data_IF_620888670239
#
_entry.id   IF_620888670239
#
_cell.length_a   1.000
_cell.length_b   1.000
_cell.length_c   1.000
_cell.angle_alpha   90.00
_cell.angle_beta   90.00
_cell.angle_gamma   90.00
#
_symmetry.space_group_name_H-M   'P 1'
#
loop_
_entity.id
_entity.type
_entity.pdbx_description
1 polymer ?
#
# COMPACT_ATOMS: atom_id res chain seq x y z
N UNK A 1 -1.98 -7.43 -23.21
CA UNK A 1 -0.40 -7.44 -23.41
C UNK A 1 -0.10 -8.47 -22.38
N UNK A 2 -0.06 -7.59 -21.35
CA UNK A 2 0.90 -8.10 -19.81
C UNK A 2 0.70 -9.67 -19.28
N UNK A 3 -0.83 -10.20 -19.78
CA UNK A 3 -1.04 -11.44 -19.14
C UNK A 3 -1.26 -12.31 -20.57
N UNK A 4 -0.63 -12.21 -21.91
CA UNK A 4 0.12 -12.88 -22.86
C UNK A 4 1.04 -13.08 -22.94
N UNK A 5 1.85 -12.18 -22.38
CA UNK A 5 3.40 -12.32 -22.07
C UNK A 5 3.29 -13.62 -20.84
N UNK A 6 3.98 -14.97 -20.89
CA UNK A 6 3.85 -15.71 -20.03
C UNK A 6 4.97 -15.26 -18.75
N UNK A 7 6.29 -15.39 -19.69
CA UNK A 7 7.25 -14.96 -18.73
C UNK A 7 7.15 -13.82 -17.50
N UNK A 8 6.42 -12.49 -18.23
CA UNK A 8 6.17 -11.70 -17.62
C UNK A 8 4.93 -11.61 -16.31
N UNK A 9 4.54 -12.30 -17.18
CA UNK A 9 2.94 -12.83 -15.91
C UNK A 9 3.18 -14.04 -14.70
N UNK A 10 4.33 -14.36 -14.90
CA UNK A 10 4.84 -15.89 -14.06
C UNK A 10 6.09 -14.69 -12.78
N UNK A 11 6.31 -14.10 -13.74
CA UNK A 11 7.52 -12.70 -12.13
C UNK A 11 6.16 -12.07 -11.40
N UNK A 12 5.26 -11.68 -12.49
CA UNK A 12 4.59 -10.45 -11.64
C UNK A 12 3.45 -11.51 -10.79
N UNK A 13 3.41 -13.43 -10.61
CA UNK A 13 2.72 -13.76 -9.49
C UNK A 13 3.46 -14.29 -8.50
N UNK A 14 5.17 -13.64 -8.81
CA UNK A 14 6.16 -14.96 -8.21
C UNK A 14 6.05 -14.10 -6.48
N UNK A 15 5.92 -14.89 -5.70
CA UNK A 15 5.86 -14.37 -4.00
C UNK A 15 7.54 -14.93 -3.76
N UNK A 16 8.48 -14.05 -4.00
CA UNK A 16 9.52 -13.88 -3.53
C UNK A 16 10.31 -14.27 -1.90
N UNK A 17 8.99 -14.26 -1.17
CA UNK A 17 9.46 -15.23 0.07
C UNK A 17 9.22 -16.31 0.16
N UNK A 18 8.76 -16.91 -0.67
CA UNK A 18 7.74 -18.50 -0.31
C UNK A 18 8.55 -19.07 -1.66
N UNK A 19 8.78 -18.13 -2.19
CA UNK A 19 9.34 -18.96 -3.80
C UNK A 19 8.53 -19.75 -4.85
N UNK A 20 6.88 -19.19 -4.08
CA UNK A 20 5.94 -19.80 -4.96
C UNK A 20 5.29 -18.59 -5.76
N UNK A 21 4.12 -18.71 -6.68
CA UNK A 21 3.32 -17.68 -6.48
C UNK A 21 2.65 -16.92 -5.51
N UNK A 22 1.99 -15.70 -5.33
CA UNK A 22 1.20 -14.84 -4.31
C UNK A 22 -0.31 -15.65 -4.22
N UNK A 23 -0.64 -15.65 -3.00
CA UNK A 23 -1.93 -16.27 -2.70
C UNK A 23 -3.45 -15.62 -3.32
N UNK A 24 -4.68 -15.81 -3.28
CA UNK A 24 -5.47 -15.47 -3.36
C UNK A 24 -6.03 -14.20 -2.10
N UNK A 25 -5.74 -14.71 -0.93
CA UNK A 25 -5.99 -14.16 0.04
C UNK A 25 -7.22 -13.48 0.01
N UNK A 26 -8.05 -14.29 -0.44
CA UNK A 26 -9.54 -13.48 -0.42
C UNK A 26 -10.49 -14.82 -0.88
N UNK A 27 -11.95 -14.65 -0.20
CA UNK A 27 -12.93 -16.07 -0.46
C UNK A 27 -13.53 -15.37 -1.68
N UNK A 28 -13.37 -14.28 -2.22
CA UNK A 28 -14.11 -13.63 -3.51
C UNK A 28 -14.61 -14.75 -5.12
N UNK A 29 -13.38 -15.39 -5.06
CA UNK A 29 -13.28 -16.27 -6.08
C UNK A 29 -13.86 -17.41 -6.12
N UNK A 30 -13.85 -18.00 -4.50
CA UNK A 30 -14.18 -19.69 -4.15
C UNK A 30 -15.51 -20.18 -4.58
N UNK A 31 -16.48 -19.15 -5.12
CA UNK A 31 -17.48 -19.68 -6.27
C UNK A 31 -17.46 -20.44 -7.62
N UNK A 32 -16.57 -20.37 -7.91
CA UNK A 32 -15.28 -20.96 -8.95
C UNK A 32 -14.81 -22.41 -8.73
N UNK A 33 -14.63 -22.49 -7.57
CA UNK A 33 -14.01 -23.60 -6.82
C UNK A 33 -12.70 -23.84 -6.09
N UNK A 34 -12.24 -24.88 -6.13
CA UNK A 34 -11.70 -25.06 -5.07
C UNK A 34 -9.83 -24.67 -5.17
N UNK A 35 -9.63 -24.37 -5.88
CA UNK A 35 -8.48 -23.83 -6.50
C UNK A 35 -8.40 -22.02 -6.74
N UNK A 36 -9.39 -21.82 -6.37
CA UNK A 36 -9.77 -20.15 -5.95
C UNK A 36 -10.15 -19.76 -4.66
N UNK A 37 -9.55 -20.36 -3.79
CA UNK A 37 -9.97 -19.99 -2.30
C UNK A 37 -9.09 -19.53 -1.59
N UNK A 38 -8.96 -18.84 -0.50
CA UNK A 38 -8.13 -17.96 0.00
C UNK A 38 -6.43 -17.95 -0.02
N UNK A 39 -6.54 -19.80 0.83
CA UNK A 39 -5.34 -20.14 1.13
C UNK A 39 -4.44 -20.83 -0.06
N UNK A 40 -4.96 -20.79 -1.63
CA UNK A 40 -4.65 -21.05 -2.63
C UNK A 40 -4.16 -19.89 -3.52
N UNK A 41 -2.63 -20.57 -4.51
CA UNK A 41 -1.56 -19.66 -5.32
C UNK A 41 -2.50 -19.20 -6.40
N UNK A 42 -2.69 -17.92 -7.09
CA UNK A 42 -3.24 -17.59 -8.19
C UNK A 42 -2.44 -18.17 -9.61
N UNK A 43 -2.72 -19.43 -10.12
CA UNK A 43 -2.39 -20.16 -11.07
C UNK A 43 -2.40 -19.73 -12.29
N UNK A 44 -1.33 -19.18 -13.50
CA UNK A 44 -1.54 -18.75 -14.60
C UNK A 44 -3.01 -19.05 -15.52
N UNK A 45 -3.23 -20.29 -15.47
CA UNK A 45 -4.76 -20.92 -16.39
C UNK A 45 -5.64 -20.34 -15.11
N UNK A 46 -5.60 -19.98 -14.21
CA UNK A 46 -7.08 -19.76 -13.63
C UNK A 46 -7.27 -18.09 -13.86
N UNK A 47 -6.73 -17.26 -14.68
CA UNK A 47 -6.77 -16.11 -14.99
C UNK A 47 -6.41 -15.63 -16.36
N UNK A 48 -6.21 -16.99 -17.17
CA UNK A 48 -6.22 -16.46 -18.43
C UNK A 48 -7.12 -17.54 -19.33
N UNK A 49 -7.15 -17.27 -21.17
CA UNK A 49 -7.83 -18.05 -22.00
C UNK A 49 -9.10 -17.64 -21.70
N UNK A 50 -10.41 -18.65 -21.28
CA UNK A 50 -12.07 -18.59 -20.64
C UNK A 50 -12.20 -17.44 -19.48
N UNK A 51 -10.81 -17.44 -18.30
CA UNK A 51 -10.84 -16.93 -16.87
C UNK A 51 -10.02 -15.19 -17.57
N UNK A 52 -9.47 -14.80 -19.03
CA UNK A 52 -9.58 -13.17 -18.74
C UNK A 52 -10.42 -12.39 -18.66
N UNK A 53 -9.66 -11.29 -17.47
CA UNK A 53 -10.73 -10.19 -17.51
C UNK A 53 -11.35 -10.93 -16.04
N UNK A 54 -10.88 -11.81 -15.32
CA UNK A 54 -11.26 -12.56 -13.96
C UNK A 54 -11.08 -11.61 -13.18
N UNK A 55 -10.31 -10.85 -13.18
CA UNK A 55 -9.14 -10.07 -12.09
C UNK A 55 -9.57 -8.68 -12.74
N UNK A 56 -9.68 -7.77 -12.98
CA UNK A 56 -10.30 -6.44 -13.13
C UNK A 56 -10.47 -5.36 -11.89
N UNK A 57 -9.68 -4.24 -12.48
CA UNK A 57 -9.69 -3.12 -11.39
C UNK A 57 -11.41 -2.91 -10.62
N UNK A 58 -11.29 -2.98 -9.63
CA UNK A 58 -12.24 -2.73 -8.55
C UNK A 58 -13.21 -2.00 -9.12
N UNK A 59 -12.79 -0.54 -9.94
CA UNK A 59 -14.01 0.49 -10.56
C UNK A 59 -14.62 -0.49 -11.38
N UNK A 60 -13.80 -1.04 -12.42
CA UNK A 60 -15.36 -2.30 -12.76
C UNK A 60 -15.56 -3.08 -12.90
N UNK A 61 -15.57 -3.77 -11.57
CA UNK A 61 -16.57 -4.19 -11.01
C UNK A 61 -18.29 -4.24 -10.57
N UNK A 62 -19.32 -4.90 -10.60
CA UNK A 62 -20.39 -4.48 -10.53
C UNK A 62 -20.52 -4.26 -8.75
N UNK A 63 -21.53 -3.22 -8.43
CA UNK A 63 -21.95 -2.59 -7.46
C UNK A 63 -21.92 -3.19 -6.33
N UNK A 64 -22.29 -4.67 -6.12
CA UNK A 64 -22.97 -5.60 -5.54
C UNK A 64 -21.17 -6.36 -5.11
N UNK A 65 -20.17 -6.04 -5.69
CA UNK A 65 -19.18 -7.20 -5.14
C UNK A 65 -18.37 -6.05 -5.01
N UNK A 66 -18.62 -4.31 -4.63
CA UNK A 66 -17.64 -3.61 -4.44
C UNK A 66 -18.10 -3.03 -2.87
N UNK A 67 -19.30 -3.19 -2.50
CA UNK A 67 -20.46 -3.18 -1.53
C UNK A 67 -20.05 -4.44 0.01
N UNK A 68 -19.98 -5.50 -0.75
CA UNK A 68 -19.26 -6.54 0.23
C UNK A 68 -17.65 -6.33 0.92
N UNK A 69 -17.29 -6.05 -0.40
CA UNK A 69 -15.88 -5.78 0.48
C UNK A 69 -15.21 -4.75 1.45
N UNK A 70 -16.63 -4.26 0.99
CA UNK A 70 -16.23 -2.50 1.97
C UNK A 70 -16.95 -2.52 3.25
N UNK A 71 -17.93 -3.24 3.52
CA UNK A 71 -18.34 -4.23 4.82
C UNK A 71 -17.61 -5.08 5.23
N UNK A 72 -16.73 -6.27 4.54
CA UNK A 72 -16.27 -7.42 5.21
C UNK A 72 -14.89 -7.38 5.36
N UNK A 73 -14.18 -6.19 4.93
CA UNK A 73 -13.08 -5.95 4.87
C UNK A 73 -12.49 -4.48 5.42
N UNK A 74 -13.27 -3.84 5.41
CA UNK A 74 -13.38 -1.90 5.93
C UNK A 74 -12.38 -1.73 4.72
N UNK A 75 -12.33 -1.99 3.19
CA UNK A 75 -11.42 -1.21 2.47
C UNK A 75 -12.30 0.05 1.87
N UNK A 76 -11.35 0.80 1.74
CA UNK A 76 -12.19 2.20 1.17
C UNK A 76 -11.22 2.38 -0.16
N UNK A 77 -11.95 2.70 -1.06
CA UNK A 77 -11.17 3.42 -2.16
C UNK A 77 -10.68 5.09 -2.14
N UNK A 78 -9.63 5.28 -2.61
CA UNK A 78 -9.13 6.30 -1.77
C UNK A 78 -8.50 7.51 -3.47
N UNK A 79 -9.53 8.52 -3.40
CA UNK A 79 -9.90 9.41 -4.71
C UNK A 79 -8.71 9.71 -4.89
N UNK A 80 -8.76 10.45 -6.52
CA UNK A 80 -7.08 10.89 -7.01
C UNK A 80 -7.09 12.12 -5.93
N UNK A 81 -7.76 12.90 -5.83
CA UNK A 81 -7.14 14.15 -4.60
C UNK A 81 -6.99 13.85 -3.70
N UNK A 82 -7.28 12.93 -3.25
CA UNK A 82 -6.90 12.54 -1.69
C UNK A 82 -5.62 12.04 -1.83
N UNK A 83 -5.19 11.13 -2.80
CA UNK A 83 -3.58 10.93 -3.44
C UNK A 83 -2.69 11.85 -3.48
N UNK A 84 -3.00 12.75 -4.48
CA UNK A 84 -2.48 13.67 -4.68
C UNK A 84 -2.17 14.80 -3.21
N UNK A 85 -3.45 14.98 -2.30
CA UNK A 85 -2.77 15.85 -1.06
C UNK A 85 -1.84 15.04 -0.29
N UNK A 86 -1.49 13.85 -0.39
CA UNK A 86 -1.02 13.06 0.95
C UNK A 86 0.35 12.90 -0.07
N UNK A 87 0.42 12.89 -1.57
CA UNK A 87 1.75 12.69 -1.85
C UNK A 87 2.45 14.03 -1.71
N UNK A 88 1.78 14.98 -2.26
CA UNK A 88 2.15 16.24 -2.38
C UNK A 88 2.98 17.15 -1.21
N UNK A 89 1.93 16.68 -0.22
CA UNK A 89 2.08 17.31 1.19
C UNK A 89 4.12 16.72 1.90
N UNK A 90 4.67 15.55 1.20
CA UNK A 90 5.93 15.37 1.05
C UNK A 90 6.79 15.69 0.06
N UNK A 91 6.11 15.63 -1.09
CA UNK A 91 7.12 15.63 -2.38
C UNK A 91 7.10 17.28 -2.17
N UNK A 92 6.48 18.09 -1.92
CA UNK A 92 6.71 19.79 -1.99
C UNK A 92 8.25 19.83 -1.24
N UNK A 93 8.24 19.39 -0.29
CA UNK A 93 9.95 19.45 0.55
C UNK A 93 10.98 18.74 -0.06
N UNK A 94 10.65 17.85 -0.96
CA UNK A 94 11.55 16.91 -1.63
C UNK A 94 11.73 17.43 -2.75
N UNK A 95 11.42 18.08 -3.51
CA UNK A 95 11.19 18.52 -5.03
C UNK A 95 12.64 19.50 -5.08
N UNK A 96 13.16 20.17 -4.54
CA UNK A 96 14.83 20.73 -4.62
C UNK A 96 15.88 20.04 -4.22
N UNK A 97 15.56 18.55 -3.80
CA UNK A 97 16.61 17.72 -3.88
C UNK A 97 17.28 17.29 -5.33
N UNK A 98 18.90 17.26 -5.57
CA UNK A 98 19.40 16.54 -6.68
C UNK A 98 18.72 15.82 -7.32
N UNK A 99 18.43 15.60 -8.52
CA UNK A 99 17.77 14.68 -9.04
C UNK A 99 17.65 13.33 -8.47
N UNK A 100 18.76 12.60 -8.85
CA UNK A 100 19.37 11.11 -8.49
C UNK A 100 18.90 10.94 -6.61
N UNK A 101 19.49 11.86 -6.11
CA UNK A 101 19.00 12.18 -4.55
C UNK A 101 17.16 12.20 -4.59
N UNK A 102 16.20 12.82 -4.83
CA UNK A 102 14.74 13.00 -5.50
C UNK A 102 14.60 11.05 -5.76
N UNK A 103 14.73 10.69 -6.93
CA UNK A 103 14.46 9.78 -7.33
C UNK A 103 14.69 8.49 -6.82
N UNK A 104 15.24 8.61 -5.39
CA UNK A 104 16.35 7.51 -5.11
C UNK A 104 15.51 7.87 -3.58
N UNK A 105 14.38 8.52 -3.27
CA UNK A 105 13.90 8.54 -1.94
C UNK A 105 13.22 7.25 -1.81
N UNK A 106 13.24 6.34 -0.79
CA UNK A 106 12.37 5.25 -0.25
C UNK A 106 11.22 5.81 0.53
N UNK A 107 10.10 5.15 -0.58
CA UNK A 107 8.65 5.35 -0.46
C UNK A 107 8.13 3.79 0.08
N UNK A 108 7.32 3.83 0.88
CA UNK A 108 6.79 2.31 1.22
C UNK A 108 4.98 2.98 1.11
N UNK A 109 4.25 2.32 0.39
CA UNK A 109 2.73 2.03 0.12
C UNK A 109 1.95 1.05 1.00
N UNK A 110 1.80 1.37 1.90
CA UNK A 110 1.19 0.11 3.24
C UNK A 110 -0.02 -0.09 2.74
N UNK A 111 -0.73 -1.04 2.62
CA UNK A 111 -2.02 -1.97 2.10
C UNK A 111 -2.41 -1.27 0.84
N UNK A 112 -1.81 -1.58 -0.22
CA UNK A 112 -1.37 -0.33 -1.33
C UNK A 112 -2.38 -1.08 -2.46
N UNK A 113 -3.33 -1.93 -2.01
CA UNK A 113 -4.41 -2.59 -3.18
C UNK A 113 -4.11 -2.79 -4.70
N UNK A 114 -5.01 -1.18 -5.37
CA UNK A 114 -4.19 -1.18 -6.45
C UNK A 114 -3.05 -0.49 -7.11
N UNK A 115 -2.15 -0.29 -5.89
CA UNK A 115 -1.09 0.89 -5.78
C UNK A 115 -1.62 2.66 -6.18
N UNK A 116 -2.73 3.03 -6.11
CA UNK A 116 -2.76 4.10 -6.23
C UNK A 116 -2.23 5.55 -5.57
N UNK A 117 -1.24 5.13 -4.33
CA UNK A 117 -0.04 5.95 -4.19
C UNK A 117 1.07 6.00 -4.80
N UNK A 118 1.50 4.55 -5.19
CA UNK A 118 2.51 4.46 -6.09
C UNK A 118 2.53 4.90 -7.33
N UNK A 119 1.25 4.44 -8.08
CA UNK A 119 0.82 5.14 -10.13
C UNK A 119 -1.02 5.13 -9.88
N UNK A 120 -1.11 6.10 -10.13
CA UNK A 120 -2.67 6.93 -10.22
C UNK A 120 -2.55 6.62 -11.45
N UNK A 121 -2.96 5.47 -12.10
CA UNK A 121 -3.63 5.40 -13.51
C UNK A 121 -5.03 5.29 -13.69
N UNK A 122 -5.86 5.39 -12.75
CA UNK A 122 -7.29 5.69 -13.07
C UNK A 122 -7.91 6.30 -11.25
N UNK A 123 -9.09 6.57 -11.83
CA UNK A 123 -9.41 7.19 -10.57
C UNK A 123 -10.58 5.82 -9.90
N UNK A 124 -10.23 5.57 -8.80
CA UNK A 124 -10.44 4.07 -7.79
C UNK A 124 -12.23 4.71 -7.68
N UNK A 125 -12.71 5.89 -7.84
CA UNK A 125 -14.20 6.00 -7.40
C UNK A 125 -15.14 6.11 -8.51
N UNK A 126 -14.60 6.80 -9.86
CA UNK A 126 -15.23 6.88 -11.02
C UNK A 126 -14.82 5.75 -12.00
N UNK A 127 -13.42 5.07 -11.94
CA UNK A 127 -12.92 4.25 -13.14
C UNK A 127 -12.12 5.08 -13.88
N UNK A 128 -12.37 6.45 -14.04
CA UNK A 128 -11.83 7.24 -15.09
C UNK A 128 -10.06 7.33 -15.03
N UNK A 129 -9.44 6.37 -16.57
CA UNK A 129 -8.50 6.90 -17.21
C UNK A 129 -7.76 8.13 -16.38
N UNK A 130 -6.88 7.95 -16.03
CA UNK A 130 -6.19 9.68 -15.55
C UNK A 130 -4.62 9.74 -16.86
N UNK A 131 -4.42 10.85 -17.65
CA UNK A 131 -3.89 11.28 -18.48
C UNK A 131 -2.42 11.42 -18.18
N UNK A 132 -1.04 10.65 -18.38
CA UNK A 132 0.06 10.19 -17.42
C UNK A 132 0.11 11.78 -16.91
N UNK A 133 0.03 13.31 -17.37
CA UNK A 133 1.14 14.34 -16.84
C UNK A 133 0.18 14.88 -15.71
N UNK A 134 -1.32 14.32 -15.51
CA UNK A 134 -2.37 14.62 -14.30
C UNK A 134 -1.99 13.56 -13.14
N UNK A 135 -1.08 12.02 -13.25
CA UNK A 135 -1.25 11.25 -12.55
C UNK A 135 -0.27 11.81 -11.22
N UNK A 136 -0.75 11.31 -9.99
CA UNK A 136 -0.30 12.27 -8.52
C UNK A 136 0.30 11.05 -7.60
N UNK A 137 0.40 9.82 -8.23
CA UNK A 137 1.16 8.63 -7.57
C UNK A 137 2.49 9.30 -7.07
N UNK A 138 3.29 8.42 -6.08
CA UNK A 138 4.88 9.27 -6.15
C UNK A 138 5.77 8.68 -6.88
N UNK A 139 5.46 7.36 -7.84
CA UNK A 139 6.27 6.91 -9.05
C UNK A 139 5.87 7.85 -10.50
N UNK A 140 4.50 8.36 -10.36
CA UNK A 140 4.25 8.99 -11.25
C UNK A 140 4.73 10.87 -11.66
N UNK A 141 5.01 11.26 -9.76
CA UNK A 141 5.65 12.43 -10.14
C UNK A 141 7.06 12.58 -10.01
N UNK A 142 7.64 11.58 -9.64
CA UNK A 142 9.21 11.06 -9.76
C UNK A 142 9.36 10.76 -11.70
N UNK A 143 8.41 10.23 -11.85
CA UNK A 143 9.14 10.19 -13.55
C UNK A 143 8.24 11.50 -14.36
N UNK A 144 7.17 12.16 -13.71
CA UNK A 144 7.31 13.69 -14.33
C UNK A 144 8.66 14.43 -14.42
N UNK A 145 9.57 14.61 -13.51
CA UNK A 145 11.03 15.27 -13.29
C UNK A 145 11.48 14.61 -13.94
N UNK A 146 11.47 13.27 -13.98
CA UNK A 146 13.04 12.77 -15.04
C UNK A 146 12.58 12.86 -16.05
N UNK A 147 11.19 12.92 -16.61
CA UNK A 147 11.03 12.97 -18.37
C UNK A 147 11.30 14.26 -18.70
N UNK A 148 11.29 15.35 -17.92
CA UNK A 148 11.40 16.54 -17.93
C UNK A 148 12.81 16.92 -18.12
N UNK A 149 13.76 16.28 -17.00
CA UNK A 149 15.18 16.47 -17.33
C UNK A 149 16.09 15.58 -17.88
N UNK A 150 15.64 14.54 -18.38
CA UNK A 150 16.62 13.67 -19.00
C UNK A 150 15.88 13.03 -20.36
N UNK A 151 16.45 13.35 -21.35
CA UNK A 151 16.14 12.72 -22.72
C UNK A 151 17.30 11.78 -23.30
N UNK A 152 18.16 11.60 -22.61
CA UNK A 152 19.01 10.34 -22.72
C UNK A 152 18.27 9.10 -22.73
N UNK A 153 17.82 8.00 -23.49
CA UNK A 153 17.48 6.80 -22.88
C UNK A 153 18.08 6.13 -22.04
N UNK A 154 19.80 5.56 -22.38
CA UNK A 154 20.34 5.15 -21.32
C UNK A 154 20.34 5.98 -20.34
N UNK A 155 20.52 6.60 -19.86
CA UNK A 155 20.35 7.75 -18.95
C UNK A 155 18.71 7.65 -18.12
N UNK A 156 18.36 8.10 -18.88
CA UNK A 156 16.87 7.53 -18.61
C UNK A 156 16.43 6.32 -18.11
N UNK A 157 16.55 5.33 -18.53
CA UNK A 157 16.35 3.67 -17.89
C UNK A 157 17.83 3.52 -16.48
N UNK A 158 18.66 4.46 -16.45
CA UNK A 158 19.02 4.06 -15.38
C UNK A 158 18.63 4.33 -13.84
N UNK A 159 17.54 5.88 -14.42
CA UNK A 159 17.46 6.42 -13.19
C UNK A 159 15.66 5.79 -13.34
N UNK A 160 15.12 5.47 -14.02
CA UNK A 160 14.15 4.47 -14.18
C UNK A 160 13.82 3.45 -13.30
N UNK A 161 15.11 2.82 -13.42
CA UNK A 161 15.60 1.75 -12.30
C UNK A 161 15.19 1.91 -11.02
N UNK A 162 16.04 3.22 -10.45
CA UNK A 162 16.11 3.55 -9.18
C UNK A 162 14.87 3.96 -8.63
N UNK A 163 13.99 4.56 -9.80
CA UNK A 163 12.58 4.86 -9.28
C UNK A 163 11.99 3.41 -8.76
N UNK A 164 11.61 2.34 -9.15
CA UNK A 164 11.55 1.24 -8.88
C UNK A 164 11.99 0.63 -7.67
N UNK A 165 13.38 0.96 -7.69
CA UNK A 165 14.28 -0.14 -6.69
C UNK A 165 13.60 0.84 -5.51
N UNK A 166 13.53 1.96 -5.23
CA UNK A 166 13.41 2.57 -3.88
C UNK A 166 11.70 2.98 -3.99
N UNK A 167 11.01 1.91 -4.70
CA UNK A 167 9.76 2.22 -4.51
C UNK A 167 8.80 1.06 -3.66
N UNK A 168 8.24 1.20 -3.05
CA UNK A 168 7.72 -0.47 -1.90
C UNK A 168 6.72 -0.27 -2.03
N UNK A 169 5.77 -1.20 -1.45
CA UNK A 169 4.45 -1.69 -1.38
C UNK A 169 4.07 -2.66 -0.41
N UNK A 170 3.01 -2.86 0.04
CA UNK A 170 2.78 -4.54 0.62
C UNK A 170 0.76 -4.46 0.59
N UNK A 171 0.39 -5.88 0.12
CA UNK A 171 -0.72 -6.20 0.20
C UNK A 171 -1.43 -7.44 0.48
N UNK A 172 -2.40 -7.20 1.85
CA UNK A 172 -2.56 -8.65 1.95
C UNK A 172 -3.07 -9.43 0.43
N UNK A 173 -3.98 -9.44 -0.22
CA UNK A 173 -4.92 -9.65 -1.52
C UNK A 173 -4.09 -9.92 -2.60
N UNK A 174 -3.62 -10.88 -2.79
CA UNK A 174 -3.10 -11.16 -4.56
C UNK A 174 -3.76 -11.02 -5.07
N UNK A 175 -4.87 -10.80 -5.50
CA UNK A 175 -5.40 -10.34 -6.63
C UNK A 175 -5.82 -8.94 -6.94
N UNK A 176 -5.88 -8.11 -5.56
CA UNK A 176 -5.51 -6.82 -5.84
C UNK A 176 -3.57 -5.95 -5.79
N UNK A 177 -2.76 -7.18 -5.57
CA UNK A 177 -1.35 -7.20 -5.66
C UNK A 177 -1.33 -7.39 -6.59
N UNK A 178 -1.69 -8.06 -7.73
CA UNK A 178 -1.46 -8.68 -8.90
C UNK A 178 -1.63 -7.21 -9.98
N UNK A 179 -2.97 -6.90 -9.58
CA UNK A 179 -3.41 -5.51 -10.43
C UNK A 179 -2.24 -4.46 -9.94
N UNK A 180 -2.09 -3.84 -8.70
CA UNK A 180 -0.68 -3.06 -8.21
C UNK A 180 0.80 -3.25 -9.19
N UNK A 181 1.15 -4.24 -9.59
CA UNK A 181 2.27 -4.58 -9.78
C UNK A 181 1.74 -4.33 -11.44
N UNK A 182 0.92 -4.70 -12.02
CA UNK A 182 0.11 -4.97 -13.32
C UNK A 182 0.35 -2.70 -13.34
N UNK A 183 -0.13 -2.20 -12.31
CA UNK A 183 -0.34 -0.66 -12.62
C UNK A 183 0.93 -0.19 -12.87
N UNK A 184 1.92 -0.87 -11.86
CA UNK A 184 3.15 -0.41 -12.14
C UNK A 184 3.93 -0.61 -13.04
N UNK A 185 3.94 -1.66 -13.91
CA UNK A 185 4.54 -1.70 -14.83
C UNK A 185 4.09 -1.36 -16.82
N UNK A 186 2.65 -1.15 -16.31
CA UNK A 186 1.98 -0.08 -17.36
C UNK A 186 2.66 0.92 -17.10
N UNK A 187 2.68 1.67 -16.08
CA UNK A 187 3.18 2.96 -15.67
C UNK A 187 4.81 3.01 -16.62
N UNK A 188 5.81 2.38 -16.35
CA UNK A 188 6.53 2.09 -16.71
C UNK A 188 6.76 2.24 -18.12
N UNK A 189 5.76 1.68 -19.16
CA UNK A 189 5.72 1.85 -20.33
C UNK A 189 5.32 2.84 -21.15
N UNK A 190 4.23 3.31 -20.13
CA UNK A 190 3.80 4.28 -20.89
C UNK A 190 4.85 6.05 -20.55
N UNK A 191 5.51 5.68 -19.86
CA UNK A 191 6.13 6.54 -19.57
C UNK A 191 7.56 7.06 -20.94
N UNK A 192 7.95 5.62 -21.07
CA UNK A 192 8.67 4.64 -21.87
C UNK A 192 8.27 5.55 -23.52
N UNK A 193 7.51 4.87 -23.82
CA UNK A 193 6.45 5.71 -24.94
C UNK A 193 6.21 7.03 -25.13
N UNK A 194 5.55 7.39 -23.53
CA UNK A 194 5.92 9.05 -24.07
C UNK A 194 7.51 9.79 -24.69
N UNK A 195 8.16 8.93 -23.66
CA UNK A 195 9.81 10.05 -23.53
C UNK A 195 10.23 9.32 -25.45
N UNK A 196 10.14 8.06 -25.67
CA UNK A 196 10.88 7.70 -27.23
C UNK A 196 10.28 6.47 -28.08
N UNK A 197 8.72 7.17 -28.11
CA UNK A 197 8.09 6.86 -29.07
C UNK A 197 7.97 5.46 -29.26
N UNK A 198 8.64 4.81 -28.31
CA UNK A 198 8.32 3.46 -28.66
C UNK A 198 8.22 2.65 -27.30
N UNK A 199 8.05 0.90 -28.06
CA UNK A 199 7.98 -0.03 -26.87
C UNK A 199 9.42 -0.26 -25.99
N UNK A 200 9.55 -0.64 -24.90
CA UNK A 200 10.46 -1.43 -24.28
C UNK A 200 10.87 -2.86 -24.79
N UNK A 201 12.41 -2.82 -24.95
CA UNK A 201 12.47 -4.65 -24.95
C UNK A 201 11.68 -5.61 -24.22
N UNK A 202 11.82 -6.46 -24.49
CA UNK A 202 11.14 -7.80 -23.55
C UNK A 202 12.25 -7.92 -21.95
N UNK A 203 13.41 -7.90 -22.33
CA UNK A 203 14.86 -8.04 -21.03
C UNK A 203 14.38 -6.76 -20.23
N UNK A 204 14.26 -5.25 -21.03
CA UNK A 204 13.76 -4.50 -19.90
C UNK A 204 12.45 -4.39 -19.19
N UNK A 205 11.67 -5.04 -19.92
CA UNK A 205 10.33 -5.38 -18.91
C UNK A 205 10.18 -5.87 -18.12
N UNK A 206 11.39 -7.37 -18.42
CA UNK A 206 11.24 -8.71 -17.51
C UNK A 206 12.21 -8.10 -16.60
N UNK A 207 12.96 -7.04 -16.55
CA UNK A 207 14.18 -6.67 -15.35
C UNK A 207 13.20 -5.76 -14.77
N UNK A 208 12.32 -4.61 -15.26
CA UNK A 208 11.47 -3.83 -14.09
C UNK A 208 10.56 -4.77 -13.41
N UNK A 209 9.91 -5.99 -14.02
CA UNK A 209 8.83 -6.92 -13.29
C UNK A 209 9.49 -7.53 -12.03
N UNK A 210 11.06 -7.88 -12.40
CA UNK A 210 11.93 -8.45 -11.38
C UNK A 210 11.63 -7.67 -10.03
N UNK A 211 12.31 -6.28 -10.29
CA UNK A 211 12.06 -5.22 -9.35
C UNK A 211 10.61 -5.07 -8.39
N UNK A 212 9.94 -4.81 -9.93
CA UNK A 212 8.35 -4.73 -8.94
C UNK A 212 7.79 -6.27 -7.96
N UNK A 213 8.21 -7.36 -8.05
CA UNK A 213 7.99 -8.76 -7.65
C UNK A 213 8.78 -8.26 -6.42
N UNK A 214 9.87 -7.82 -6.46
CA UNK A 214 10.71 -8.05 -4.72
C UNK A 214 10.36 -6.53 -4.26
N UNK A 215 9.46 -5.80 -4.61
CA UNK A 215 9.18 -4.31 -3.77
C UNK A 215 8.00 -4.39 -3.66
N UNK A 216 7.13 -4.75 -4.61
CA UNK A 216 5.57 -4.80 -4.06
C UNK A 216 5.83 -6.39 -3.71
N UNK A 217 4.98 -6.84 -2.63
CA UNK A 217 4.92 -8.00 -1.88
C UNK A 217 3.44 -8.39 -1.35
N UNK A 218 3.62 -9.55 -1.16
CA UNK A 218 2.34 -10.25 -0.55
C UNK A 218 2.62 -10.04 1.21
N UNK A 219 2.14 -9.87 2.21
CA UNK A 219 1.98 -9.71 3.75
C UNK A 219 0.79 -8.98 4.29
N UNK A 220 0.83 -9.62 5.67
CA UNK A 220 -0.43 -9.35 6.69
C UNK A 220 0.36 -7.98 7.37
N UNK A 221 -0.09 -6.91 7.33
CA UNK A 221 0.55 -5.79 7.55
C UNK A 221 0.88 -5.44 9.17
N UNK A 222 0.49 -6.21 9.73
CA UNK A 222 0.67 -6.56 11.29
C UNK A 222 1.12 -7.55 12.04
N UNK A 223 0.67 -8.59 11.15
CA UNK A 223 1.60 -9.67 11.66
C UNK A 223 3.08 -10.19 10.86
N UNK A 224 3.02 -8.77 9.81
CA UNK A 224 4.58 -9.41 8.77
C UNK A 224 4.68 -10.62 8.19
N UNK A 225 3.58 -11.87 8.27
CA UNK A 225 3.66 -12.98 7.57
C UNK A 225 2.91 -13.17 6.46
N UNK A 226 3.55 -13.67 5.93
CA UNK A 226 2.79 -14.51 4.60
C UNK A 226 1.40 -15.13 4.76
N UNK A 227 0.26 -14.61 4.16
CA UNK A 227 -1.19 -15.37 4.19
C UNK A 227 -0.63 -16.37 4.24
N UNK A 228 -1.69 -17.27 5.14
CA UNK A 228 -2.07 -18.71 5.16
C UNK A 228 -0.42 -19.43 4.65
N UNK A 229 0.60 -18.95 5.25
CA UNK A 229 1.73 -19.94 4.98
C UNK A 229 1.45 -20.90 6.05
N UNK A 230 0.91 -20.70 7.35
CA UNK A 230 1.02 -21.75 8.25
C UNK A 230 -0.26 -22.73 8.19
N UNK A 231 -0.78 -22.54 6.76
CA UNK A 231 -1.66 -23.07 6.75
C UNK A 231 -1.49 -24.69 6.23
N UNK A 232 -1.66 -26.23 7.68
CA UNK A 232 -1.18 -27.09 7.40
C UNK A 232 -2.33 -27.79 7.10
N UNK A 233 -2.38 -27.62 5.81
CA UNK A 233 -2.86 -28.57 5.17
C UNK A 233 -1.97 -30.14 4.83
N UNK A 234 -2.21 -31.13 5.60
CA UNK A 234 -1.08 -32.80 5.32
C UNK A 234 -0.94 -32.99 3.78
N UNK A 235 -0.01 -32.74 3.51
CA UNK A 235 0.65 -33.76 2.77
C UNK A 235 0.33 -34.83 3.43
N UNK A 236 -0.34 -35.77 3.49
CA UNK A 236 -0.73 -36.62 3.89
C UNK A 236 0.60 -37.79 2.40
N UNK A 237 1.21 -38.05 2.77
CA UNK A 237 2.44 -38.80 2.54
C UNK A 237 1.86 -40.14 3.23
N UNK A 238 0.87 -41.04 2.53
CA UNK A 238 0.76 -42.32 2.92
C UNK A 238 2.22 -43.36 2.52
N UNK A 239 2.81 -43.29 3.88
CA UNK A 239 3.88 -44.13 3.80
C UNK A 239 3.17 -45.19 4.85
N UNK A 240 2.67 -46.52 4.33
CA UNK A 240 1.81 -47.48 5.35
C UNK A 240 2.34 -48.26 6.24
N UNK A 241 3.30 -47.18 6.84
CA UNK A 241 4.38 -47.66 8.82
C UNK A 241 4.74 -46.94 8.77
N UNK A 242 4.79 -45.43 8.76
CA UNK A 242 5.23 -44.80 9.71
C UNK A 242 4.14 -43.90 11.08
N UNK A 243 4.62 -43.52 12.14
CA UNK A 243 3.81 -42.66 13.13
C UNK A 243 3.68 -41.35 11.96
N UNK A 244 2.43 -40.91 12.37
CA UNK A 244 1.79 -39.67 11.68
C UNK A 244 2.69 -38.82 12.66
N UNK A 245 3.74 -37.73 12.53
CA UNK A 245 4.48 -36.74 13.62
C UNK A 245 3.33 -35.45 12.61
N UNK A 246 2.15 -34.85 14.09
CA UNK A 246 1.59 -33.77 13.71
C UNK A 246 2.94 -32.29 13.70
N UNK A 247 3.20 -32.22 12.62
CA UNK A 247 4.15 -31.43 13.06
C UNK A 247 3.52 -29.66 12.31
N UNK A 248 2.82 -28.87 13.58
CA UNK A 248 2.46 -27.55 13.46
C UNK A 248 3.13 -26.64 12.62
N UNK A 249 3.26 -26.14 11.49
CA UNK A 249 4.18 -25.63 10.01
C UNK A 249 4.33 -24.00 10.78
N UNK A 250 4.92 -23.71 10.92
CA UNK A 250 5.54 -22.15 11.83
C UNK A 250 5.06 -20.83 10.25
N UNK A 251 4.43 -19.93 10.56
CA UNK A 251 4.05 -18.84 9.60
C UNK A 251 5.51 -18.59 9.44
N UNK A 252 5.49 -18.23 8.03
CA UNK A 252 6.40 -17.51 7.29
C UNK A 252 6.43 -16.23 6.93
N UNK A 253 7.73 -15.82 8.23
CA UNK A 253 7.58 -14.21 7.96
C UNK A 253 8.18 -13.48 6.77
N UNK A 254 7.37 -12.57 6.19
CA UNK A 254 7.39 -11.64 4.51
C UNK A 254 8.86 -11.10 4.91
N UNK A 255 9.55 -11.31 3.11
CA UNK A 255 11.18 -10.77 3.14
C UNK A 255 10.90 -9.16 2.02
N UNK A 256 11.84 -8.44 2.37
CA UNK A 256 12.11 -7.78 1.96
C UNK A 256 13.83 -7.57 0.83
N UNK A 257 13.83 -6.54 -0.12
CA UNK A 257 15.35 -6.74 -0.53
C UNK A 257 15.79 -5.40 -0.21
N UNK A 258 16.73 -5.31 -0.08
CA UNK A 258 17.65 -3.90 0.39
C UNK A 258 18.84 -3.75 -0.74
N UNK A 259 18.29 -3.20 -1.49
CA UNK A 259 18.78 -2.30 -3.06
C UNK A 259 20.59 -2.26 -2.70
N UNK A 260 20.34 -1.17 -1.74
CA UNK A 260 21.60 -0.78 -1.79
C UNK A 260 22.81 -1.45 -0.35
N UNK A 261 22.12 -2.64 -0.30
CA UNK A 261 23.56 -3.89 0.36
C UNK A 261 23.15 -5.12 -0.14
N UNK A 262 22.26 -5.23 -1.47
CA UNK A 262 22.21 -6.19 -1.79
C UNK A 262 21.84 -8.02 -1.31
N UNK A 263 21.34 -7.38 -0.34
CA UNK A 263 20.41 -8.61 0.70
C UNK A 263 19.14 -8.92 0.83
N UNK A 264 18.42 -9.82 1.11
CA UNK A 264 17.23 -9.87 1.33
C UNK A 264 17.40 -10.46 2.90
N UNK A 265 16.29 -9.13 3.78
CA UNK A 265 15.77 -9.63 4.98
C UNK A 265 14.70 -9.73 5.54
N UNK A 266 14.16 -10.37 6.81
CA UNK A 266 12.66 -10.23 7.10
C UNK A 266 12.47 -8.99 7.59
N UNK A 267 10.68 -8.26 6.66
CA UNK A 267 10.24 -6.69 6.86
C UNK A 267 10.39 -6.94 8.67
N UNK A 268 9.86 -7.71 9.48
CA UNK A 268 9.98 -7.52 10.90
C UNK A 268 11.62 -7.05 11.27
N UNK A 269 12.57 -7.06 11.13
CA UNK A 269 13.41 -6.71 11.28
C UNK A 269 13.66 -5.39 10.93
N UNK A 270 12.88 -4.89 10.34
CA UNK A 270 12.73 -2.99 9.93
C UNK A 270 11.86 -2.77 11.09
N UNK A 271 11.24 -3.55 12.03
CA UNK A 271 10.33 -2.70 12.91
C UNK A 271 11.22 -2.97 14.24
N UNK A 272 11.46 -1.70 14.88
CA UNK A 272 11.61 -1.84 16.39
C UNK A 272 13.39 -1.25 16.33
N UNK A 273 13.88 -0.53 15.39
CA UNK A 273 15.54 0.06 14.88
C UNK A 273 16.39 -0.59 15.15
N UNK A 274 16.40 -1.74 14.98
CA UNK A 274 17.52 -2.55 14.78
C UNK A 274 18.43 -2.53 13.38
N UNK A 275 17.46 -2.31 12.58
CA UNK A 275 18.01 -2.01 10.84
C UNK A 275 18.45 -0.91 10.39
N UNK A 276 19.58 -0.39 9.80
CA UNK A 276 20.01 0.39 9.10
C UNK A 276 19.03 0.89 8.12
N UNK A 277 17.81 0.07 7.67
CA UNK A 277 16.90 0.70 6.57
C UNK A 277 15.85 1.33 7.07
N UNK A 278 15.83 2.46 6.68
CA UNK A 278 14.47 3.15 6.99
C UNK A 278 13.42 4.08 5.68
N UNK A 279 12.09 3.82 5.77
CA UNK A 279 11.49 4.76 4.39
C UNK A 279 11.65 5.94 4.74
N UNK A 280 12.17 6.65 3.80
CA UNK A 280 12.06 8.11 3.75
C UNK A 280 10.69 8.73 3.77
N UNK A 281 9.64 8.11 3.64
CA UNK A 281 8.61 8.62 3.29
C UNK A 281 7.76 7.01 3.28
N UNK A 282 6.32 6.62 4.11
CA UNK A 282 5.85 5.74 4.44
C UNK A 282 3.83 6.71 3.86
N UNK A 283 3.50 6.12 2.88
CA UNK A 283 2.03 6.44 2.67
C UNK A 283 1.04 5.60 2.53
N UNK A 284 -0.37 6.00 2.63
CA UNK A 284 -1.60 4.94 2.46
C UNK A 284 -3.11 5.09 2.98
N UNK A 285 -3.97 4.25 2.91
CA UNK A 285 -5.19 4.18 3.37
C UNK A 285 -5.32 2.80 4.01
N UNK A 286 -4.84 2.94 5.51
CA UNK A 286 -4.73 1.50 6.11
C UNK A 286 -6.26 1.02 6.17
N UNK A 287 -6.89 -0.23 6.84
CA UNK A 287 -7.94 -0.79 7.19
C UNK A 287 -8.58 -0.33 8.35
N UNK A 288 -9.33 0.30 8.53
CA UNK A 288 -10.02 0.99 9.40
C UNK A 288 -10.59 -0.02 10.54
N UNK A 289 -11.01 -1.29 10.38
CA UNK A 289 -11.69 -1.99 11.48
C UNK A 289 -11.15 -3.64 10.88
N UNK A 290 -11.42 -4.48 12.12
CA UNK A 290 -11.27 -6.06 12.26
C UNK A 290 -12.90 -6.35 12.35
N UNK A 291 -13.80 -6.89 12.11
CA UNK A 291 -14.61 -7.26 12.15
C UNK A 291 -14.56 -8.26 13.25
N UNK A 292 -15.72 -8.34 14.15
CA UNK A 292 -15.29 -9.26 15.36
C UNK A 292 -16.49 -10.40 15.28
N UNK A 293 -15.54 -11.51 15.38
CA UNK A 293 -16.56 -12.48 15.67
C UNK A 293 -17.12 -13.18 16.52
N UNK A 294 -18.43 -13.42 16.39
CA UNK A 294 -19.29 -13.83 17.11
C UNK A 294 -20.86 -12.95 17.72
N UNK A 295 -21.86 -13.32 17.86
CA UNK A 295 -22.94 -12.83 18.07
C UNK A 295 -23.22 -11.59 19.10
N UNK A 296 -22.34 -11.24 19.66
CA UNK A 296 -21.42 -10.21 20.83
C UNK A 296 -20.48 -9.13 20.25
N UNK A 297 -19.90 -9.61 19.33
CA UNK A 297 -18.74 -8.74 18.41
C UNK A 297 -18.65 -7.74 18.04
N UNK A 298 -18.10 -6.56 18.38
CA UNK A 298 -17.68 -5.06 17.42
C UNK A 298 -16.53 -5.15 17.01
N UNK A 299 -16.76 -4.19 16.01
CA UNK A 299 -16.20 -3.50 15.26
C UNK A 299 -14.45 -3.38 16.10
N UNK A 300 -13.53 -3.75 15.97
CA UNK A 300 -11.95 -3.08 16.45
C UNK A 300 -11.71 -2.12 16.01
N UNK A 301 -10.87 -1.21 16.10
CA UNK A 301 -9.98 -0.39 15.75
C UNK A 301 -8.97 -0.57 15.47
N UNK A 302 -8.50 -0.57 14.08
CA UNK A 302 -7.33 -1.08 13.48
C UNK A 302 -6.36 -0.34 12.90
N UNK A 303 -6.94 1.03 12.57
CA UNK A 303 -6.11 1.86 11.75
C UNK A 303 -4.86 2.25 13.20
N UNK A 304 -5.05 2.22 14.07
CA UNK A 304 -4.40 2.99 15.28
C UNK A 304 -3.34 1.89 15.32
N UNK A 305 -3.37 1.13 14.96
CA UNK A 305 -2.00 -0.31 15.02
C UNK A 305 -1.20 -0.35 13.81
N UNK A 306 -1.55 0.26 12.40
CA UNK A 306 -1.08 0.58 11.43
C UNK A 306 -0.20 2.01 11.75
N UNK A 307 -1.01 2.68 11.98
CA UNK A 307 -0.37 4.48 12.39
C UNK A 307 0.87 4.22 13.06
N UNK A 308 0.85 3.34 14.07
CA UNK A 308 1.75 3.28 15.49
C UNK A 308 3.52 1.96 14.46
N UNK A 309 2.84 1.35 13.73
CA UNK A 309 3.55 0.43 13.38
C UNK A 309 4.24 1.12 11.79
N UNK A 310 3.69 2.20 11.03
CA UNK A 310 4.28 3.06 10.32
C UNK A 310 5.31 4.35 10.81
N UNK A 311 4.68 4.70 12.13
CA UNK A 311 5.56 5.17 12.62
C UNK A 311 6.81 4.79 13.15
N UNK A 312 7.08 3.59 13.25
CA UNK A 312 8.14 3.04 13.81
C UNK A 312 9.45 2.92 12.17
N UNK A 313 8.29 2.55 10.84
CA UNK A 313 9.85 2.05 10.01
C UNK A 313 9.58 3.19 8.91
N UNK A 314 9.18 4.28 9.34
CA UNK A 314 9.03 5.57 8.30
C UNK A 314 9.60 6.68 8.99
N UNK A 315 10.42 8.00 8.07
CA UNK A 315 10.72 9.15 8.57
C UNK A 315 9.62 10.13 8.57
N UNK A 316 8.99 10.21 7.54
CA UNK A 316 7.88 10.95 6.96
C UNK A 316 6.97 9.76 7.00
N UNK A 317 5.49 10.21 7.66
CA UNK A 317 3.95 9.51 7.65
C UNK A 317 3.02 9.99 7.16
N UNK A 318 2.31 9.88 5.96
CA UNK A 318 1.03 10.23 5.76
C UNK A 318 -0.33 9.11 5.10
N UNK A 319 -1.35 9.51 6.31
CA UNK A 319 -2.01 8.33 6.61
C UNK A 319 -3.52 8.74 6.19
N UNK A 320 -4.50 8.58 6.11
CA UNK A 320 -5.79 8.99 6.17
C UNK A 320 -6.34 8.10 7.01
N UNK A 321 -7.44 8.24 7.83
CA UNK A 321 -7.55 7.67 8.99
C UNK A 321 -9.53 7.67 9.25
N UNK A 322 -10.21 6.87 10.24
CA UNK A 322 -11.03 7.46 10.97
C UNK A 322 -10.77 8.51 11.73
N UNK A 323 -11.37 9.71 12.21
CA UNK A 323 -10.65 11.14 12.77
C UNK A 323 -11.59 11.18 14.21
N UNK A 324 -12.11 10.12 14.75
CA UNK A 324 -12.62 10.21 15.99
C UNK A 324 -11.54 10.47 17.07
N UNK A 325 -10.24 10.11 16.81
CA UNK A 325 -9.37 10.04 17.74
C UNK A 325 -9.11 11.61 18.03
N UNK A 326 -8.82 12.57 17.34
CA UNK A 326 -8.57 13.82 17.15
C UNK A 326 -9.52 14.45 18.01
N UNK A 327 -11.25 13.78 18.55
CA UNK A 327 -11.75 14.28 19.84
C UNK A 327 -12.10 13.58 20.91
N UNK A 328 -10.68 13.30 21.18
CA UNK A 328 -10.91 12.02 22.53
C UNK A 328 -11.58 10.50 22.21
N UNK A 329 -12.39 10.35 21.15
CA UNK A 329 -13.59 9.42 20.99
C UNK A 329 -13.57 8.53 20.43
N UNK A 330 -14.43 7.61 20.30
CA UNK A 330 -14.84 6.32 19.51
C UNK A 330 -14.08 5.46 19.80
N UNK A 331 -13.90 4.32 19.67
CA UNK A 331 -13.11 2.77 20.30
C UNK A 331 -11.82 2.87 20.43
N UNK A 332 -10.75 3.48 19.97
CA UNK A 332 -9.27 3.54 20.18
C UNK A 332 -9.49 3.59 21.56
N UNK A 333 -8.04 2.94 22.15
CA UNK A 333 -7.70 2.87 23.46
C UNK A 333 -8.00 5.30 23.93
N UNK A 334 -7.82 5.28 25.06
CA UNK A 334 -7.76 6.48 25.49
C UNK A 334 -6.23 7.36 25.62
N UNK A 335 -5.69 6.41 26.36
CA UNK A 335 -4.35 6.53 26.22
C UNK A 335 -3.55 6.74 24.96
N UNK A 336 -4.15 5.87 23.89
CA UNK A 336 -3.68 5.98 22.52
C UNK A 336 -4.02 7.28 22.07
N UNK A 337 -5.28 7.83 21.89
CA UNK A 337 -5.86 8.93 21.50
C UNK A 337 -5.09 10.20 22.10
N UNK A 338 -4.57 10.28 23.77
CA UNK A 338 -3.79 11.22 24.60
C UNK A 338 -2.39 10.99 23.68
N UNK A 339 -1.81 9.81 23.70
CA UNK A 339 -0.29 9.75 23.11
C UNK A 339 -0.39 10.94 21.52
N UNK A 340 -1.68 10.56 20.64
CA UNK A 340 -1.44 10.78 19.51
C UNK A 340 -1.52 13.05 20.00
N UNK A 341 -2.72 13.00 20.53
CA UNK A 341 -3.29 14.25 20.51
C UNK A 341 -1.61 15.03 21.37
N UNK A 342 -0.33 14.44 22.14
CA UNK A 342 0.51 15.08 22.63
C UNK A 342 1.86 14.82 21.60
N UNK A 343 1.58 13.92 20.56
CA UNK A 343 3.13 13.83 19.69
C UNK A 343 3.33 15.35 19.34
N UNK A 344 4.76 16.00 19.30
CA UNK A 344 5.19 17.04 18.78
C UNK A 344 5.12 16.66 17.46
N UNK A 345 5.39 15.70 17.16
CA UNK A 345 5.72 15.29 15.74
C UNK A 345 4.81 15.18 14.13
N UNK A 346 3.00 15.40 15.35
CA UNK A 346 2.27 15.20 14.13
C UNK A 346 1.70 16.78 13.76
N UNK A 347 1.02 16.33 12.28
CA UNK A 347 -0.30 17.48 12.46
C UNK A 347 -1.13 16.47 11.75
N UNK A 348 -2.26 18.00 11.53
CA UNK A 348 -4.11 17.41 10.78
C UNK A 348 -3.57 18.17 9.71
N UNK A 349 -3.35 17.34 8.40
CA UNK A 349 -3.27 17.93 7.21
C UNK A 349 -4.83 18.67 6.73
N UNK A 350 -5.74 17.49 7.00
CA UNK A 350 -7.00 17.59 6.41
C UNK A 350 -8.21 17.26 7.15
N UNK A 351 -8.64 17.36 7.31
CA UNK A 351 -10.46 16.63 8.19
C UNK A 351 -11.45 17.07 7.29
N UNK A 352 -12.49 15.93 7.33
CA UNK A 352 -13.83 16.01 7.19
C UNK A 352 -14.85 15.01 8.01
N UNK A 353 -15.67 15.78 8.29
CA UNK A 353 -16.84 15.06 9.24
C UNK A 353 -17.32 14.39 8.52
N UNK A 354 -18.21 14.45 7.28
CA UNK A 354 -19.05 13.40 6.64
C UNK A 354 -17.92 12.89 5.48
N UNK A 355 -17.71 11.69 5.89
CA UNK A 355 -16.64 10.91 5.12
C UNK A 355 -17.59 10.36 3.63
N UNK A 356 -18.77 10.79 3.59
CA UNK A 356 -19.64 10.34 2.28
C UNK A 356 -19.21 11.46 0.89
N UNK A 357 -18.33 13.02 1.07
CA UNK A 357 -18.00 13.60 0.49
C UNK A 357 -16.72 13.16 0.20
N UNK A 358 -16.12 11.98 0.72
CA UNK A 358 -14.65 11.48 0.31
C UNK A 358 -15.03 10.04 -0.26
N UNK A 359 -15.91 9.50 0.46
CA UNK A 359 -16.16 8.19 0.18
C UNK A 359 -17.81 7.73 -0.29
N UNK A 360 -18.20 7.98 -1.59
CA UNK A 360 -19.82 7.58 -1.36
C UNK A 360 -20.36 6.45 -0.59
N UNK A 361 -19.80 5.67 -0.99
CA UNK A 361 -20.40 4.66 -0.06
C UNK A 361 -20.12 3.99 1.20
N UNK A 362 -19.62 4.77 2.06
CA UNK A 362 -18.97 4.20 3.62
C UNK A 362 -19.08 5.72 3.99
N UNK A 363 -19.97 5.16 5.28
CA UNK A 363 -20.07 6.12 6.98
C UNK A 363 -19.41 5.76 7.36
N UNK A 364 -18.27 6.89 7.66
CA UNK A 364 -17.01 7.12 9.00
C UNK A 364 -17.77 7.44 9.87
N UNK A 365 -17.82 7.34 10.93
CA UNK A 365 -18.81 7.95 11.96
C UNK A 365 -17.69 9.07 12.55
N UNK A 366 -17.92 9.90 12.33
CA UNK A 366 -16.88 10.69 13.48
C UNK A 366 -15.84 11.63 11.91
N UNK A 367 -15.97 11.24 10.84
CA UNK A 367 -15.34 12.33 10.01
C UNK A 367 -13.88 10.88 9.61
N UNK A 368 -13.20 11.22 8.73
CA UNK A 368 -11.89 11.03 8.30
C UNK A 368 -11.01 12.25 8.45
N UNK A 369 -9.67 11.77 8.74
CA UNK A 369 -8.36 12.94 8.93
C UNK A 369 -7.59 12.04 8.19
N UNK A 370 -6.56 13.51 7.49
CA UNK A 370 -5.34 13.18 6.61
C UNK A 370 -4.21 13.29 7.59
N UNK A 371 -3.32 12.87 8.15
CA UNK A 371 -2.41 13.42 9.18
C UNK A 371 -0.61 13.33 8.63
N UNK A 372 -0.13 14.11 9.02
CA UNK A 372 1.63 13.55 8.58
C UNK A 372 2.22 13.38 10.21
N UNK A 373 2.50 12.90 9.96
CA UNK A 373 3.96 12.59 11.08
C UNK A 373 5.58 12.97 10.48
N UNK A 374 5.84 14.10 11.07
CA UNK A 374 7.50 13.99 10.56
C UNK A 374 8.71 13.95 11.90
N UNK A 375 9.67 12.81 12.01
CA UNK A 375 10.17 12.28 13.14
C UNK A 375 11.37 13.59 13.41
N UNK A 376 12.03 14.49 12.23
CA UNK A 376 12.84 15.03 11.48
C UNK A 376 12.02 16.54 12.23
N UNK A 377 10.81 16.74 12.75
CA UNK A 377 10.07 18.69 12.65
C UNK A 377 9.51 18.25 14.06
N UNK A 378 9.70 19.48 14.57
CA UNK A 378 8.60 19.49 16.13
C UNK A 378 7.34 20.66 14.84
N UNK A 379 6.06 19.51 14.79
CA UNK A 379 5.22 20.17 13.97
C UNK A 379 4.26 21.17 15.20
N UNK A 380 4.50 20.26 16.38
CA UNK A 380 3.55 21.19 17.58
C UNK A 380 2.58 20.04 17.63
N UNK A 381 2.47 19.77 19.09
CA UNK A 381 1.31 18.69 19.50
C UNK A 381 0.09 19.32 18.87
N UNK A 382 -1.33 19.08 19.09
CA UNK A 382 -2.28 18.75 18.50
C UNK A 382 -3.42 19.30 19.63
N UNK A 383 -2.97 18.62 20.63
CA UNK A 383 -3.84 19.39 22.15
C UNK A 383 -5.06 18.68 22.24
N UNK A 384 -5.92 19.62 21.56
CA UNK A 384 -7.31 20.26 21.27
C UNK A 384 -7.53 20.54 20.10
N UNK A 385 -8.69 19.56 19.35
CA UNK A 385 -9.06 19.86 17.99
C UNK A 385 -10.15 20.39 17.62
N UNK A 386 -10.40 21.11 17.03
CA UNK A 386 -11.89 21.85 16.38
C UNK A 386 -11.98 21.47 14.70
N UNK A 387 -13.28 21.29 14.10
CA UNK A 387 -13.77 21.22 12.68
C UNK A 387 -13.37 22.32 12.59
N UNK A 388 -13.03 23.41 12.48
CA UNK A 388 -12.68 24.88 12.25
C UNK A 388 -11.63 25.15 12.45
N UNK A 389 -10.93 25.39 11.37
CA UNK A 389 -9.32 26.15 10.52
C UNK A 389 -8.89 27.18 11.96
N UNK A 390 -9.82 27.64 11.70
CA UNK A 390 -9.53 29.54 12.48
C UNK A 390 -9.41 29.21 13.95
N UNK A 391 -10.27 28.40 14.64
CA UNK A 391 -10.12 27.74 16.02
C UNK A 391 -8.51 27.45 16.48
N UNK A 392 -8.30 25.97 15.19
CA UNK A 392 -6.79 25.39 15.47
C UNK A 392 -5.90 26.69 15.76
N UNK A 393 -5.95 27.41 14.42
CA UNK A 393 -4.76 28.58 14.44
C UNK A 393 -4.69 29.70 15.43
N UNK A 394 -5.74 29.72 16.41
CA UNK A 394 -6.00 30.49 17.99
C UNK A 394 -5.52 29.42 18.48
N UNK A 395 -5.67 28.43 18.75
CA UNK A 395 -5.50 27.24 19.78
C UNK A 395 -3.92 27.52 19.77
N UNK A 396 -3.25 27.18 18.84
CA UNK A 396 -1.84 26.69 18.61
C UNK A 396 -1.29 28.18 18.53
N UNK A 397 -1.91 29.23 18.39
CA UNK A 397 -1.08 30.27 18.95
C UNK A 397 -0.52 30.35 20.10
N UNK A 398 -2.05 30.24 20.97
CA UNK A 398 -2.01 30.10 22.81
C UNK A 398 -1.33 29.47 23.19
N UNK A 399 -0.54 28.23 22.68
CA UNK A 399 -0.14 27.16 23.34
C UNK A 399 1.48 27.34 22.60
N UNK A 400 1.79 28.08 22.12
CA UNK A 400 3.16 28.84 21.63
C UNK A 400 3.67 29.40 22.19
N UNK A 401 2.50 30.15 23.20
CA UNK A 401 2.93 31.73 24.33
C UNK A 401 2.61 31.18 25.72
N UNK A 402 2.27 30.16 25.51
CA UNK A 402 2.36 29.64 27.15
C UNK A 402 3.76 28.45 27.44
N UNK A 403 4.33 28.32 26.14
CA UNK A 403 6.02 27.78 26.62
C UNK A 403 6.91 29.24 26.53
#
# INVERSE_FOLDING_TARGET
MLRSNRRILDNLLSDRTTNKNIRWGTDNYSYLGSDYSEDREIKVDLITGWHDGLIQPRADKANDVQLARTRNRAEVFTPSWIVEKQVNAVMDELWNLPLEKFLSTRWLEITCGEAPYMVNRYDMISGQIIPLKERAGFIDVKFRRLNTEIADQEQWLKLAIIIYQSSYGYEYQGDSLLLARENLLLTFMDNFFYMFGSVPSEEILYQITEIISMNVFQMDGLTYQIPYSDDGRESVQLSLFEEIEEGTKEPMMATIFLWKQEQVVNFIDLVGGSSEMKFDVVVGNPPYQKEGSGTMARDEPMYNKFMDASFEIGEKVTLITPARFLFNAGQTPKAWNNKMLKDPHIKVLYYERDSAKIFNETDIKGGVAITLHDKSKLLGPILTFSEFEELNQILSKIYKKRQ
#
